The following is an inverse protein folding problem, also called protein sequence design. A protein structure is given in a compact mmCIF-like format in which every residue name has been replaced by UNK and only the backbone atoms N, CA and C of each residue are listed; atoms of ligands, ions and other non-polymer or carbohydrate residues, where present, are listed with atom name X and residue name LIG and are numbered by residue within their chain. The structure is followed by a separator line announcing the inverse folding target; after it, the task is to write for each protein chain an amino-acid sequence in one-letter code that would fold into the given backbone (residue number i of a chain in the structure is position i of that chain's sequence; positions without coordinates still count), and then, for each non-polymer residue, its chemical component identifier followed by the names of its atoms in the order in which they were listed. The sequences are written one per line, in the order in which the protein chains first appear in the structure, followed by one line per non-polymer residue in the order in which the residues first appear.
data_IF_912800469221
#
_entry.id   IF_912800469221
#
_cell.length_a   1.000
_cell.length_b   1.000
_cell.length_c   1.000
_cell.angle_alpha   90.00
_cell.angle_beta   90.00
_cell.angle_gamma   90.00
#
_symmetry.space_group_name_H-M   'P 1'
#
loop_
_entity.id
_entity.type
_entity.pdbx_description
1 polymer ?
#
# COMPACT_ATOMS: atom_id res chain seq x y z
N UNK A 1 12.85 7.60 -23.19
CA UNK A 1 12.91 6.28 -22.23
C UNK A 1 11.72 6.03 -21.25
N UNK A 2 10.99 7.27 -21.19
CA UNK A 2 9.55 7.32 -20.76
C UNK A 2 8.77 6.52 -21.84
N UNK A 3 8.82 6.53 -23.23
CA UNK A 3 8.06 6.49 -24.20
C UNK A 3 8.56 4.99 -24.05
N UNK A 4 9.31 4.30 -24.08
CA UNK A 4 9.35 2.61 -24.10
C UNK A 4 8.91 2.22 -22.74
N UNK A 5 8.61 2.55 -21.76
CA UNK A 5 7.74 2.42 -20.42
C UNK A 5 6.32 2.27 -21.06
N UNK A 6 5.82 3.28 -21.14
CA UNK A 6 4.57 3.25 -21.46
C UNK A 6 4.02 2.02 -22.42
N UNK A 7 4.24 2.09 -23.74
CA UNK A 7 3.82 0.66 -24.11
C UNK A 7 4.16 -0.34 -23.55
N UNK A 8 5.04 -0.78 -22.80
CA UNK A 8 5.01 -1.80 -21.84
C UNK A 8 3.72 -1.94 -20.56
N UNK A 9 3.78 -0.64 -20.09
CA UNK A 9 2.65 -0.41 -18.63
C UNK A 9 1.26 -0.58 -19.65
N UNK A 10 0.82 -0.74 -20.44
CA UNK A 10 -0.06 -1.11 -21.58
C UNK A 10 -0.47 -2.52 -21.63
N UNK A 11 0.51 -2.80 -22.20
CA UNK A 11 0.49 -4.46 -22.22
C UNK A 11 0.36 -4.93 -20.89
N UNK A 12 1.19 -4.54 -19.99
CA UNK A 12 0.75 -4.66 -18.52
C UNK A 12 -0.67 -4.86 -17.76
N UNK A 13 -1.04 -3.44 -17.84
CA UNK A 13 -2.31 -3.76 -18.10
C UNK A 13 -3.29 -4.69 -18.40
N UNK A 14 -3.31 -4.99 -19.60
CA UNK A 14 -4.13 -5.87 -20.48
C UNK A 14 -3.58 -6.91 -20.06
N UNK A 15 -2.47 -7.30 -19.24
CA UNK A 15 -2.62 -8.66 -18.79
C UNK A 15 -3.03 -9.12 -17.71
N UNK A 16 -3.41 -7.62 -16.70
CA UNK A 16 -3.57 -7.82 -15.77
C UNK A 16 -5.43 -7.88 -15.59
N UNK A 17 -6.00 -7.75 -16.57
CA UNK A 17 -7.35 -7.70 -17.08
C UNK A 17 -7.59 -8.58 -16.99
N UNK A 18 -7.09 -9.33 -18.05
CA UNK A 18 -6.92 -10.53 -18.38
C UNK A 18 -6.77 -12.12 -17.39
N UNK A 19 -5.63 -11.74 -16.32
CA UNK A 19 -5.36 -13.05 -15.91
C UNK A 19 -5.68 -12.46 -13.63
N UNK A 20 -6.56 -11.65 -13.96
CA UNK A 20 -7.03 -11.38 -12.55
C UNK A 20 -7.24 -12.37 -11.94
N UNK A 21 -7.87 -13.12 -12.19
CA UNK A 21 -8.04 -14.58 -11.57
C UNK A 21 -6.64 -15.13 -10.72
N UNK A 22 -5.83 -15.17 -11.81
CA UNK A 22 -4.56 -16.21 -11.36
C UNK A 22 -3.98 -14.95 -10.13
N UNK A 23 -3.86 -14.19 -10.35
CA UNK A 23 -3.51 -13.33 -9.82
C UNK A 23 -3.71 -14.03 -8.09
N UNK A 24 -4.81 -14.20 -8.19
CA UNK A 24 -4.93 -14.88 -6.97
C UNK A 24 -3.80 -14.94 -6.48
N UNK A 25 -3.97 -15.26 -6.78
CA UNK A 25 -2.30 -14.82 -6.54
C UNK A 25 -2.51 -14.71 -5.21
N UNK A 26 -3.13 -14.71 -4.29
CA UNK A 26 -3.51 -14.28 -2.91
C UNK A 26 -2.30 -14.88 -2.28
N UNK A 27 -1.74 -16.06 -3.07
CA UNK A 27 -0.11 -16.36 -2.98
C UNK A 27 0.92 -15.56 -2.33
N UNK A 28 0.88 -14.59 -2.97
CA UNK A 28 2.03 -13.87 -2.82
C UNK A 28 2.01 -12.57 -2.11
N UNK A 29 0.52 -12.23 -1.73
CA UNK A 29 -0.09 -11.37 -0.40
C UNK A 29 0.71 -12.27 0.94
N UNK A 30 0.78 -13.50 0.94
CA UNK A 30 1.05 -14.21 1.95
C UNK A 30 1.99 -14.19 2.84
N UNK A 31 3.12 -14.09 1.43
CA UNK A 31 4.49 -13.70 1.75
C UNK A 31 5.43 -12.40 2.09
N UNK A 32 4.20 -11.38 2.01
CA UNK A 32 4.37 -10.00 2.37
C UNK A 32 5.24 -9.46 1.15
N UNK A 33 4.81 -9.74 -0.06
CA UNK A 33 5.28 -9.10 -0.89
C UNK A 33 4.42 -8.48 -2.25
N UNK A 34 4.58 -7.52 -2.68
CA UNK A 34 3.58 -6.84 -3.29
C UNK A 34 3.18 -8.10 -5.15
N UNK A 35 2.14 -8.25 -5.39
CA UNK A 35 1.82 -8.92 -6.32
C UNK A 35 3.06 -8.28 -7.49
N UNK A 36 3.60 -9.04 -8.45
CA UNK A 36 4.10 -9.21 -9.40
C UNK A 36 3.69 -8.72 -10.85
N UNK A 37 3.35 -7.82 -11.65
CA UNK A 37 3.14 -7.44 -12.26
C UNK A 37 4.24 -6.95 -13.45
N UNK A 38 5.65 -6.54 -12.76
CA UNK A 38 6.53 -6.18 -14.07
C UNK A 38 6.27 -4.93 -14.18
N UNK A 39 5.51 -3.74 -13.12
CA UNK A 39 5.24 -2.49 -13.51
C UNK A 39 6.15 -1.72 -12.44
N UNK A 40 6.71 -0.89 -13.02
CA UNK A 40 7.64 -0.41 -11.70
C UNK A 40 7.27 1.09 -10.77
N UNK A 41 5.79 0.69 -10.95
CA UNK A 41 5.21 2.26 -10.01
C UNK A 41 4.25 0.83 -8.84
N UNK A 42 4.08 1.41 -7.59
CA UNK A 42 3.66 0.65 -6.56
C UNK A 42 3.08 1.35 -5.48
N UNK A 43 1.49 0.95 -6.08
CA UNK A 43 0.19 1.81 -4.64
C UNK A 43 0.31 1.50 -3.60
N UNK A 44 1.05 1.54 -2.20
CA UNK A 44 0.77 1.11 -0.82
C UNK A 44 -0.26 2.23 -0.24
N UNK A 45 -1.51 1.45 0.82
CA UNK A 45 -2.17 2.08 0.98
C UNK A 45 -2.54 1.54 2.52
N UNK A 46 -2.91 2.83 3.56
CA UNK A 46 -3.87 1.92 4.96
C UNK A 46 -4.91 2.68 4.88
N UNK A 47 -5.90 1.82 4.65
CA UNK A 47 -7.18 2.45 4.73
C UNK A 47 -8.01 1.89 6.34
N UNK A 48 -8.59 2.47 6.88
CA UNK A 48 -9.43 1.82 8.25
C UNK A 48 -10.81 1.36 8.08
N UNK A 49 -11.07 2.36 7.29
CA UNK A 49 -12.89 1.92 6.64
C UNK A 49 -13.03 1.49 5.44
N UNK A 50 -12.47 1.25 4.78
CA UNK A 50 -12.23 0.92 3.37
C UNK A 50 -11.97 1.92 2.17
N UNK A 51 -12.30 3.55 2.73
CA UNK A 51 -12.09 4.49 1.50
C UNK A 51 -10.77 4.51 1.05
N UNK A 52 -10.24 4.23 1.55
CA UNK A 52 -8.69 4.94 1.21
C UNK A 52 -8.42 3.57 0.23
N UNK A 53 -9.02 2.21 0.53
CA UNK A 53 -8.59 0.99 -0.12
C UNK A 53 -9.39 1.33 -1.74
N UNK A 54 -10.52 1.67 -1.32
CA UNK A 54 -11.14 2.12 -2.82
C UNK A 54 -10.55 3.21 -3.90
N UNK A 55 -9.93 4.15 -3.52
CA UNK A 55 -9.29 5.14 -4.03
C UNK A 55 -7.88 4.51 -4.48
N UNK A 56 -7.15 3.74 -3.38
CA UNK A 56 -5.73 3.24 -4.38
C UNK A 56 -5.77 1.96 -4.83
N UNK A 57 -7.35 1.77 -5.34
CA UNK A 57 -7.40 0.51 -6.38
C UNK A 57 -7.94 1.15 -7.31
N UNK A 58 -8.94 2.19 -7.50
CA UNK A 58 -8.55 3.23 -8.73
C UNK A 58 -7.80 3.77 -9.25
N UNK A 59 -6.27 4.01 -8.56
CA UNK A 59 -5.03 4.60 -9.14
C UNK A 59 -4.56 3.25 -9.57
N UNK A 60 -4.27 2.01 -8.92
CA UNK A 60 -3.61 1.07 -9.33
C UNK A 60 -4.01 0.60 -10.87
N UNK A 61 -5.60 0.80 -10.73
CA UNK A 61 -6.04 -0.13 -11.54
C UNK A 61 -5.63 1.14 -13.20
N UNK A 62 -5.64 2.30 -12.75
CA UNK A 62 -5.80 3.53 -13.79
C UNK A 62 -3.96 3.55 -14.12
N UNK A 63 -3.43 2.59 -13.41
CA UNK A 63 -1.62 3.23 -13.65
C UNK A 63 -1.18 1.97 -14.07
N UNK A 64 -1.84 0.64 -14.14
CA UNK A 64 -1.26 -0.56 -14.33
C UNK A 64 -0.48 -0.67 -13.04
N UNK A 65 -0.41 -0.10 -11.77
CA UNK A 65 0.55 -0.37 -10.68
C UNK A 65 0.38 -1.88 -9.96
N UNK A 66 1.43 -2.34 -9.20
CA UNK A 66 1.25 -3.06 -8.15
C UNK A 66 0.02 -2.44 -6.58
N UNK A 67 -0.13 -3.38 -5.66
CA UNK A 67 -0.60 -2.59 -4.77
C UNK A 67 -0.20 -3.54 -3.57
N UNK A 68 -0.18 -2.65 -2.77
CA UNK A 68 0.27 -3.43 -1.42
C UNK A 68 -0.82 -2.67 -0.42
N UNK A 69 -1.13 -3.68 0.90
CA UNK A 69 -1.96 -3.16 1.82
C UNK A 69 -1.07 -2.79 3.10
N UNK A 70 -1.18 -2.23 3.91
CA UNK A 70 -0.23 -1.86 4.81
C UNK A 70 -0.84 -2.13 5.87
N UNK A 71 -0.62 -2.79 7.03
CA UNK A 71 -1.87 -3.20 7.81
C UNK A 71 -0.76 -3.39 9.13
N UNK A 72 -0.86 -2.67 10.12
CA UNK A 72 -0.97 -2.97 11.33
C UNK A 72 -0.80 -4.75 11.86
N UNK A 73 0.57 -5.13 12.86
CA UNK A 73 0.66 -6.45 13.57
C UNK A 73 -0.86 -6.29 14.35
N UNK A 74 -1.23 -5.33 14.95
CA UNK A 74 -2.33 -5.11 16.00
C UNK A 74 -3.74 -4.19 15.30
N UNK A 75 -4.33 -4.77 14.87
CA UNK A 75 -5.13 -3.98 14.50
C UNK A 75 -5.53 -2.74 14.97
N UNK A 76 -6.01 -1.09 14.79
CA UNK A 76 -6.80 -0.31 15.28
C UNK A 76 -8.21 -0.89 15.86
N UNK A 77 -8.68 -0.04 16.94
CA UNK A 77 -9.84 -0.27 17.72
C UNK A 77 -11.06 0.08 15.92
N UNK A 78 -11.88 -0.26 15.92
CA UNK A 78 -13.14 -0.17 15.50
C UNK A 78 -14.03 1.29 15.75
N UNK A 79 -13.78 1.90 16.75
CA UNK A 79 -14.67 2.42 17.30
C UNK A 79 -13.72 4.21 16.81
N UNK A 80 -13.96 5.39 15.96
CA UNK A 80 -13.10 5.85 15.22
C UNK A 80 -12.95 6.31 16.31
N UNK A 81 -13.45 6.71 17.36
CA UNK A 81 -12.41 8.02 18.45
C UNK A 81 -11.73 7.46 19.01
N UNK A 82 -11.61 6.13 19.51
CA UNK A 82 -10.67 5.34 20.14
C UNK A 82 -9.30 5.00 19.38
N UNK A 83 -10.10 5.06 17.68
CA UNK A 83 -8.72 4.97 16.88
C UNK A 83 -7.57 6.32 16.91
N UNK A 84 -8.75 7.15 16.68
CA UNK A 84 -7.76 9.03 16.95
C UNK A 84 -7.23 9.27 18.13
N UNK A 85 -7.58 8.43 18.64
CA UNK A 85 -6.69 8.86 20.53
C UNK A 85 -5.77 7.84 21.09
N UNK A 86 -5.86 6.35 20.14
CA UNK A 86 -4.68 5.84 19.80
C UNK A 86 -3.40 6.37 19.53
N UNK A 87 -4.14 7.04 17.96
CA UNK A 87 -2.90 7.69 16.81
C UNK A 87 -2.48 8.64 17.75
N UNK A 88 -2.69 9.64 18.16
CA UNK A 88 -2.60 10.59 18.92
C UNK A 88 -1.50 10.73 19.89
N UNK A 89 -1.62 8.95 20.61
CA UNK A 89 -1.02 8.45 21.49
C UNK A 89 0.22 8.28 21.47
N UNK A 90 0.24 7.41 20.19
CA UNK A 90 1.14 6.47 19.57
C UNK A 90 1.99 7.74 18.65
N UNK A 91 1.84 8.71 18.49
CA UNK A 91 2.30 10.06 17.66
C UNK A 91 3.08 10.54 18.19
N UNK A 92 2.66 10.89 19.80
CA UNK A 92 3.17 12.24 20.75
C UNK A 92 4.49 11.24 21.22
N UNK A 93 4.61 10.11 21.34
CA UNK A 93 5.22 9.02 22.55
C UNK A 93 6.33 8.73 20.99
N UNK A 94 6.04 9.03 20.26
CA UNK A 94 7.05 8.79 18.28
C UNK A 94 6.82 7.10 18.54
N UNK A 95 5.76 6.11 18.66
CA UNK A 95 5.69 4.83 18.81
C UNK A 95 5.52 4.50 17.44
N UNK A 96 6.04 3.47 17.11
CA UNK A 96 5.62 3.24 15.70
C UNK A 96 5.39 1.85 15.65
N UNK A 97 4.05 1.60 15.08
CA UNK A 97 3.49 0.04 15.17
C UNK A 97 3.60 -0.71 14.44
N UNK A 98 3.90 -2.16 15.12
CA UNK A 98 4.79 -3.03 14.19
C UNK A 98 3.88 -3.49 13.17
N UNK A 99 4.49 -3.99 11.93
CA UNK A 99 3.77 -3.77 10.53
C UNK A 99 3.56 -5.56 10.53
N UNK A 100 1.83 -5.92 9.86
CA UNK A 100 1.73 -7.52 9.75
C UNK A 100 2.86 -7.51 8.80
N UNK A 101 3.42 -6.80 7.58
CA UNK A 101 4.39 -7.63 6.67
C UNK A 101 5.28 -6.40 5.63
N UNK A 102 5.94 -6.31 5.64
CA UNK A 102 6.40 -5.18 4.44
C UNK A 102 6.95 -5.53 3.12
N UNK A 103 6.96 -4.53 1.87
CA UNK A 103 7.33 -4.66 0.85
C UNK A 103 8.73 -5.45 0.54
N UNK A 104 8.84 -6.76 0.58
CA UNK A 104 10.53 -6.98 -0.24
C UNK A 104 10.93 -7.12 -0.62
N UNK A 105 10.71 -6.20 -2.13
CA UNK A 105 11.00 -5.80 -3.62
C UNK A 105 11.10 -5.08 -3.90
N UNK A 106 11.14 -3.55 -2.65
CA UNK A 106 10.98 -2.25 -2.64
C UNK A 106 11.64 -1.49 -3.95
N UNK A 107 12.87 -2.40 -3.88
CA UNK A 107 13.55 -1.87 -4.43
C UNK A 107 13.69 -1.96 -6.85
N UNK A 108 12.47 -2.92 -6.71
CA UNK A 108 12.19 -3.00 -8.01
C UNK A 108 11.51 -2.00 -8.73
N UNK A 109 10.75 -0.46 -7.78
CA UNK A 109 9.88 0.13 -8.31
C UNK A 109 10.72 1.50 -7.97
N UNK A 110 10.30 1.94 -8.89
CA UNK A 110 10.75 3.53 -8.79
C UNK A 110 9.65 4.81 -8.50
N UNK A 111 8.56 4.30 -8.59
CA UNK A 111 7.53 5.49 -8.13
C UNK A 111 6.60 4.75 -7.22
N UNK A 112 6.64 5.48 -5.87
CA UNK A 112 5.77 5.14 -5.07
C UNK A 112 4.20 6.09 -5.15
N UNK A 113 3.39 5.62 -4.89
CA UNK A 113 1.90 6.10 -4.33
C UNK A 113 1.24 6.09 -2.97
N UNK A 114 1.35 7.13 -2.30
CA UNK A 114 0.90 6.42 -0.58
C UNK A 114 -0.33 6.73 -0.52
N UNK A 115 -1.05 6.18 -0.01
CA UNK A 115 -2.09 6.13 -0.02
C UNK A 115 -2.77 6.37 1.85
N UNK A 116 -3.80 6.99 2.39
CA UNK A 116 -3.80 6.68 3.74
C UNK A 116 -4.36 7.61 4.15
N UNK A 117 -5.78 7.53 5.41
CA UNK A 117 -6.31 8.54 5.99
C UNK A 117 -5.74 9.75 6.90
N UNK A 118 -5.95 10.54 6.95
CA UNK A 118 -5.67 12.01 7.87
C UNK A 118 -6.33 11.79 9.35
N UNK A 119 -5.31 11.39 10.35
CA UNK A 119 -6.26 11.30 11.70
C UNK A 119 -5.32 12.58 12.41
N UNK A 120 -6.57 13.26 13.00
CA UNK A 120 -5.47 14.01 13.94
C UNK A 120 -4.05 15.15 12.93
N UNK A 121 -5.15 15.27 11.80
CA UNK A 121 -4.17 16.44 10.68
C UNK A 121 -3.07 16.06 10.29
N UNK A 122 -2.57 14.69 10.46
CA UNK A 122 -1.37 14.18 10.64
C UNK A 122 -1.35 12.44 9.83
N UNK A 123 -0.27 11.78 9.43
CA UNK A 123 0.00 10.49 8.96
C UNK A 123 -0.36 9.67 9.90
N UNK A 124 -1.31 8.57 9.48
CA UNK A 124 -0.91 7.40 10.77
C UNK A 124 0.15 7.19 11.36
N UNK A 125 0.34 6.59 12.22
CA UNK A 125 1.82 6.26 12.98
C UNK A 125 1.74 4.87 12.25
N UNK A 126 1.40 4.00 11.41
CA UNK A 126 1.32 2.52 10.88
C UNK A 126 2.09 3.31 9.43
N UNK A 127 1.41 4.31 8.67
CA UNK A 127 2.27 4.87 7.89
C UNK A 127 3.27 5.29 7.88
N UNK A 128 4.27 5.85 9.10
CA UNK A 128 5.19 6.27 9.60
C UNK A 128 6.20 5.11 9.86
N UNK A 129 5.72 4.49 9.96
CA UNK A 129 6.34 2.95 10.50
C UNK A 129 6.30 2.20 9.57
N UNK A 130 5.64 2.22 8.60
CA UNK A 130 5.70 1.78 6.90
C UNK A 130 6.87 2.51 5.93
N UNK A 131 6.70 3.83 6.13
CA UNK A 131 7.88 4.26 5.78
C UNK A 131 9.71 4.37 6.54
N UNK A 132 9.53 3.98 7.48
CA UNK A 132 10.68 3.58 7.92
C UNK A 132 11.08 2.64 7.98
N UNK A 133 10.39 1.72 7.74
CA UNK A 133 11.01 0.04 7.66
C UNK A 133 11.64 -0.13 6.24
N UNK A 134 11.41 0.78 5.06
CA UNK A 134 11.67 0.76 4.06
C UNK A 134 12.78 1.88 3.14
N UNK A 135 14.08 1.46 2.88
CA UNK A 135 14.73 2.03 1.95
C UNK A 135 13.76 2.96 1.01
N UNK A 136 13.70 4.62 0.69
CA UNK A 136 13.20 4.93 -0.08
C UNK A 136 14.14 5.76 -0.58
#
# INVERSE_FOLDING_TARGET
MSEDHDPLRRSIVAALASAPLLALAGTDADNGEAPRTGSRTLVAYFSRSGNTRVVAGLIQRGLGADLFEIRPATPYPADYLQTVEQARRERDSGFKPALESIVRNMADYDTLFLGFPIWGETTPPVVRAFLSAHDL
#
